data_IF_139667500137
#
_entry.id   IF_139667500137
#
_cell.length_a   1.000
_cell.length_b   1.000
_cell.length_c   1.000
_cell.angle_alpha   90.00
_cell.angle_beta   90.00
_cell.angle_gamma   90.00
#
_symmetry.space_group_name_H-M   'P 1'
#
loop_
_entity.id
_entity.type
_entity.pdbx_description
1 polymer ?
#
# COMPACT_ATOMS: atom_id res chain seq x y z
N UNK A 1 16.83 -2.19 11.38
CA UNK A 1 14.99 -1.82 11.12
C UNK A 1 15.14 -0.49 10.52
N UNK A 2 14.08 -0.95 9.14
CA UNK A 2 13.67 -0.21 7.78
C UNK A 2 12.42 0.42 7.65
N UNK A 3 12.23 0.73 7.29
CA UNK A 3 10.63 1.96 7.19
C UNK A 3 10.31 1.02 6.05
N UNK A 4 9.07 0.54 6.39
CA UNK A 4 7.89 -0.63 5.88
C UNK A 4 6.43 0.00 5.04
N UNK A 5 6.16 0.41 4.35
CA UNK A 5 4.79 0.47 4.54
C UNK A 5 3.81 -0.56 4.73
N UNK A 6 2.60 0.13 5.73
CA UNK A 6 1.60 -0.36 5.80
C UNK A 6 0.18 0.05 5.27
N UNK A 7 -0.90 -0.75 5.55
CA UNK A 7 -2.38 -0.09 4.50
C UNK A 7 -3.03 -0.51 6.11
N UNK A 8 -4.12 0.46 6.45
CA UNK A 8 -5.10 0.99 7.31
C UNK A 8 -6.55 -0.22 6.18
N UNK A 9 -6.81 -0.87 6.77
CA UNK A 9 -7.79 -2.05 5.93
C UNK A 9 -9.12 -0.78 5.99
N UNK A 10 -9.21 0.23 7.10
CA UNK A 10 -10.82 1.04 7.38
C UNK A 10 -10.45 1.69 6.47
N UNK A 11 -9.81 2.58 5.92
CA UNK A 11 -9.64 3.40 4.70
C UNK A 11 -9.15 3.20 3.36
N UNK A 12 -8.59 2.27 3.69
CA UNK A 12 -8.45 1.41 1.69
C UNK A 12 -9.62 0.96 1.38
N UNK A 13 -9.52 1.86 -0.07
CA UNK A 13 -10.51 1.98 -0.70
C UNK A 13 -10.77 0.57 -2.02
N UNK A 14 -9.78 -0.19 -1.96
CA UNK A 14 -9.50 -1.18 -3.10
C UNK A 14 -10.45 -1.94 -3.29
N UNK A 15 -11.65 -2.11 -2.56
CA UNK A 15 -12.55 -2.95 -2.37
C UNK A 15 -13.88 -2.10 -3.45
N UNK A 16 -13.38 -0.90 -4.05
CA UNK A 16 -14.37 0.08 -4.66
C UNK A 16 -13.52 0.14 -5.81
N UNK A 17 -12.26 -0.41 -6.09
CA UNK A 17 -11.49 -0.54 -7.56
C UNK A 17 -10.40 0.41 -7.39
N UNK A 18 -10.22 0.93 -6.40
CA UNK A 18 -8.38 1.84 -6.42
C UNK A 18 -7.58 1.09 -6.46
N UNK A 19 -6.57 0.73 -7.65
CA UNK A 19 -5.27 -0.04 -7.49
C UNK A 19 -3.86 0.89 -7.60
N UNK A 20 -4.18 2.42 -7.21
CA UNK A 20 -3.03 3.08 -7.34
C UNK A 20 -1.54 2.54 -6.90
N UNK A 21 -1.90 2.37 -5.31
CA UNK A 21 -0.63 1.94 -4.78
C UNK A 21 0.39 0.70 -5.63
N UNK A 22 -0.57 -0.28 -6.38
CA UNK A 22 -0.09 -1.35 -7.19
C UNK A 22 0.71 -0.74 -7.91
N UNK A 23 0.03 -0.30 -9.00
CA UNK A 23 0.64 -0.05 -10.23
C UNK A 23 1.46 0.89 -9.92
N UNK A 24 1.77 1.72 -8.98
CA UNK A 24 2.99 3.04 -8.79
C UNK A 24 4.31 2.22 -8.08
N UNK A 25 4.03 1.15 -7.23
CA UNK A 25 4.90 0.66 -6.36
C UNK A 25 6.09 0.18 -7.26
N UNK A 26 7.34 0.34 -7.42
CA UNK A 26 8.31 0.41 -8.32
C UNK A 26 9.03 -1.15 -8.34
N UNK A 27 8.62 -1.70 -7.09
CA UNK A 27 9.25 -3.63 -6.75
C UNK A 27 8.07 -4.12 -7.19
N UNK A 28 7.67 -5.16 -8.32
CA UNK A 28 7.10 -5.46 -8.90
C UNK A 28 6.32 -6.40 -7.34
N UNK A 29 4.98 -6.94 -7.57
CA UNK A 29 4.26 -7.67 -6.74
C UNK A 29 4.84 -7.30 -4.48
N UNK A 30 5.40 -5.91 -4.78
CA UNK A 30 5.03 -5.48 -3.22
C UNK A 30 3.57 -5.49 -2.55
N UNK A 31 3.00 -5.45 -3.66
CA UNK A 31 1.55 -4.23 -2.71
C UNK A 31 0.70 -5.46 -3.90
N UNK A 32 -0.27 -6.15 -3.25
CA UNK A 32 -0.96 -6.70 -3.58
C UNK A 32 -2.67 -6.45 -3.20
N UNK A 33 -3.22 -7.15 -3.67
CA UNK A 33 -4.95 -7.25 -3.69
C UNK A 33 -5.09 -8.43 -2.83
N UNK A 34 -5.62 -8.23 -1.34
CA UNK A 34 -6.14 -9.89 -0.64
C UNK A 34 -7.68 -9.85 -1.19
N UNK A 35 -7.98 -11.33 -1.94
CA UNK A 35 -8.92 -11.73 -2.70
C UNK A 35 -9.84 -11.60 -1.83
N UNK A 36 -9.69 -12.03 -0.44
CA UNK A 36 -10.91 -12.22 0.71
C UNK A 36 -11.57 -11.26 1.13
N UNK A 37 -10.56 -10.29 1.82
CA UNK A 37 -11.14 -8.97 2.02
C UNK A 37 -11.34 -7.76 1.00
N UNK A 38 -10.71 -8.22 -0.12
CA UNK A 38 -10.54 -6.56 -1.40
C UNK A 38 -9.56 -5.74 -0.87
N UNK A 39 -8.72 -5.54 -0.12
CA UNK A 39 -7.84 -4.52 0.33
C UNK A 39 -6.63 -4.95 0.10
N UNK A 40 -5.99 -3.63 -0.23
CA UNK A 40 -4.40 -4.31 -0.77
C UNK A 40 -3.84 -4.44 0.72
N UNK A 41 -2.63 -5.29 0.71
CA UNK A 41 -1.60 -5.46 1.94
C UNK A 41 0.01 -5.06 1.15
N UNK A 42 0.77 -5.14 1.78
CA UNK A 42 1.90 -5.01 1.49
C UNK A 42 3.27 -6.73 2.24
N UNK A 43 3.27 -6.97 1.32
CA UNK A 43 4.48 -8.45 1.42
C UNK A 43 5.80 -7.66 2.00
N UNK A 44 6.06 -7.03 2.84
CA UNK A 44 7.09 -6.81 3.86
C UNK A 44 8.63 -6.97 3.80
N UNK A 45 8.93 -8.14 3.12
CA UNK A 45 10.43 -8.65 2.62
C UNK A 45 10.61 -8.24 1.30
N UNK A 46 9.76 -7.60 0.76
CA UNK A 46 9.50 -6.95 -0.58
C UNK A 46 10.00 -5.30 -0.80
N UNK A 47 9.30 -5.00 0.28
CA UNK A 47 9.02 -3.44 0.38
C UNK A 47 10.33 -2.74 0.71
N UNK A 48 11.08 -1.42 -0.71
CA UNK A 48 12.00 -1.00 0.03
C UNK A 48 11.69 0.26 0.53
N UNK A 49 10.93 0.46 1.20
CA UNK A 49 10.89 1.98 2.04
C UNK A 49 10.77 3.28 1.56
N UNK A 50 10.15 3.20 -0.32
CA UNK A 50 10.19 4.40 -0.95
C UNK A 50 9.47 5.43 -0.77
N UNK A 51 8.12 5.02 0.11
CA UNK A 51 7.19 6.01 0.19
C UNK A 51 5.91 5.97 -0.82
N UNK A 52 6.37 5.91 -1.54
CA UNK A 52 5.67 6.36 -3.20
C UNK A 52 4.31 6.08 -3.63
N UNK A 53 3.88 4.61 -2.14
CA UNK A 53 2.87 4.40 -2.41
C UNK A 53 1.69 5.18 -1.25
N UNK A 54 2.44 6.01 -0.41
CA UNK A 54 1.96 6.84 0.67
C UNK A 54 1.63 7.99 -0.05
N UNK A 55 2.45 8.83 -1.12
CA UNK A 55 2.12 9.83 -1.88
C UNK A 55 1.19 9.74 -2.43
N UNK A 56 0.79 8.46 -3.29
CA UNK A 56 -0.18 8.38 -4.36
C UNK A 56 -1.63 8.32 -4.23
N UNK A 57 -1.83 7.50 -2.32
CA UNK A 57 -2.73 7.17 -1.65
C UNK A 57 -3.17 8.66 -1.08
N UNK A 58 -2.04 9.23 -0.66
CA UNK A 58 -2.54 10.86 -0.02
C UNK A 58 -3.06 11.52 -1.57
N UNK A 59 -2.64 11.46 -2.59
CA UNK A 59 -3.01 12.59 -3.59
C UNK A 59 -3.98 12.15 -3.92
N UNK A 60 -4.65 10.74 -3.78
CA UNK A 60 -5.96 10.11 -3.90
C UNK A 60 -6.92 10.41 -3.07
N UNK A 61 -6.82 11.43 -2.04
CA UNK A 61 -7.56 11.31 -0.64
C UNK A 61 -7.84 10.48 -0.10
N UNK A 62 -7.21 9.32 0.06
CA UNK A 62 -7.81 8.21 0.80
C UNK A 62 -6.62 7.89 2.23
N UNK A 63 -5.57 8.39 2.02
CA UNK A 63 -4.68 8.53 3.14
C UNK A 63 -4.71 6.97 3.91
N UNK A 64 -5.19 6.06 3.42
CA UNK A 64 -5.18 4.48 4.12
C UNK A 64 -3.35 4.03 3.74
N UNK A 65 -2.10 4.44 3.73
CA UNK A 65 -0.75 3.82 3.75
C UNK A 65 -0.25 4.96 4.40
N UNK A 66 0.41 4.10 5.55
CA UNK A 66 1.84 4.94 6.61
C UNK A 66 3.02 4.26 6.71
N UNK A 67 4.00 4.87 7.16
CA UNK A 67 5.46 4.29 6.88
C UNK A 67 5.24 3.60 8.70
N UNK A 68 5.95 2.51 9.07
CA UNK A 68 6.19 2.01 9.93
C UNK A 68 7.77 1.56 10.38
N UNK A 69 8.03 1.22 11.11
CA UNK A 69 9.42 0.97 11.66
C UNK A 69 9.35 -0.59 11.84
N UNK A 70 10.13 -1.23 11.12
CA UNK A 70 10.01 -2.99 11.62
C UNK A 70 11.82 -3.31 11.53
#
# INVERSE_FOLDING_TARGET
MYAVAQVDDDKCIANKGCRLCILYCPEADTIKLDPNKKKAYVVENRCKGCELCVVVCDNAKHMAITMVMR
#
